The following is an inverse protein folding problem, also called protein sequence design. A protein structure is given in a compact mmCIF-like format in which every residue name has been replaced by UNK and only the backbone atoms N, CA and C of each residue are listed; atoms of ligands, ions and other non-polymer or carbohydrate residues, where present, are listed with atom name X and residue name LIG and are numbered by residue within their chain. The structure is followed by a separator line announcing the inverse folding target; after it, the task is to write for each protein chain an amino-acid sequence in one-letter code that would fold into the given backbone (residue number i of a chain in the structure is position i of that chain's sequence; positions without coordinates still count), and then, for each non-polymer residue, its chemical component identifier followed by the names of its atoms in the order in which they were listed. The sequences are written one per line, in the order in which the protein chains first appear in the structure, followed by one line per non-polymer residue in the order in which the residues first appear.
data_IF_197910600472
#
_entry.id   IF_197910600472
#
_cell.length_a   1.000
_cell.length_b   1.000
_cell.length_c   1.000
_cell.angle_alpha   90.00
_cell.angle_beta   90.00
_cell.angle_gamma   90.00
#
_symmetry.space_group_name_H-M   'P 1'
#
loop_
_entity.id
_entity.type
_entity.pdbx_description
1 polymer ?
#
# COMPACT_ATOMS: atom_id res chain seq x y z
N UNK A 1 3.60 66.39 -28.94
CA UNK A 1 4.18 64.85 -28.16
C UNK A 1 3.25 64.45 -27.66
N UNK A 2 2.47 63.44 -28.09
CA UNK A 2 3.00 61.82 -28.01
C UNK A 2 2.15 61.57 -27.11
N UNK A 3 0.92 60.83 -27.14
CA UNK A 3 0.32 59.87 -27.13
C UNK A 3 -0.18 58.49 -27.82
N UNK A 4 0.88 58.02 -27.88
CA UNK A 4 0.37 56.81 -29.22
C UNK A 4 0.71 55.24 -28.29
N UNK A 5 0.36 55.45 -27.54
CA UNK A 5 0.20 53.90 -26.84
C UNK A 5 -1.01 53.67 -25.82
N UNK A 6 -1.66 53.21 -26.80
CA UNK A 6 -3.06 51.99 -26.66
C UNK A 6 -3.77 51.58 -27.58
N UNK A 7 -3.00 50.51 -28.24
CA UNK A 7 -3.85 49.32 -28.85
C UNK A 7 -2.52 48.57 -29.30
N UNK A 8 -1.44 48.67 -29.73
CA UNK A 8 -0.62 48.12 -30.73
C UNK A 8 0.36 47.84 -29.70
N UNK A 9 0.36 47.85 -28.16
CA UNK A 9 1.85 47.37 -27.54
C UNK A 9 0.72 46.19 -26.36
N UNK A 10 -0.51 46.05 -26.62
CA UNK A 10 -1.08 45.43 -25.64
C UNK A 10 -1.62 44.24 -26.15
N UNK A 11 -1.41 44.10 -27.70
CA UNK A 11 -1.85 42.59 -28.25
C UNK A 11 0.14 42.24 -28.22
N UNK A 12 1.19 42.86 -28.52
CA UNK A 12 2.41 41.84 -28.70
C UNK A 12 2.49 41.09 -27.27
N UNK A 13 1.87 41.66 -25.61
CA UNK A 13 2.07 40.88 -24.32
C UNK A 13 1.51 39.43 -24.54
N UNK A 14 0.79 39.47 -25.03
CA UNK A 14 0.30 37.74 -25.40
C UNK A 14 0.98 36.48 -25.63
N UNK A 15 2.12 36.88 -26.21
CA UNK A 15 2.77 35.78 -26.71
C UNK A 15 4.28 35.26 -26.67
N UNK A 16 4.25 34.94 -25.22
CA UNK A 16 5.43 34.48 -24.22
C UNK A 16 4.90 33.16 -23.51
N UNK A 17 5.07 32.23 -23.85
CA UNK A 17 5.24 31.19 -23.28
C UNK A 17 6.56 30.65 -23.31
N UNK A 18 6.51 30.34 -21.64
CA UNK A 18 7.81 29.72 -21.10
C UNK A 18 7.69 28.70 -20.25
N UNK A 19 8.21 27.40 -20.91
CA UNK A 19 8.39 25.77 -21.05
C UNK A 19 9.25 25.83 -19.45
N UNK A 20 8.55 25.04 -18.61
CA UNK A 20 9.01 24.36 -16.95
C UNK A 20 8.98 23.02 -16.84
N UNK A 21 10.42 22.84 -16.72
CA UNK A 21 10.82 21.89 -17.13
C UNK A 21 12.26 21.88 -15.53
N UNK A 22 11.51 20.96 -14.61
CA UNK A 22 12.65 20.28 -13.36
C UNK A 22 11.75 19.06 -12.39
N UNK A 23 12.78 18.21 -12.31
CA UNK A 23 12.88 16.68 -12.12
C UNK A 23 12.24 16.42 -10.92
N UNK A 24 12.02 15.32 -10.28
CA UNK A 24 13.09 14.57 -9.65
C UNK A 24 12.77 13.08 -9.44
N UNK A 25 13.17 12.47 -8.81
CA UNK A 25 14.37 10.77 -8.58
C UNK A 25 13.50 9.79 -8.03
N UNK A 26 14.01 8.60 -8.35
CA UNK A 26 14.62 7.99 -7.57
C UNK A 26 13.57 6.22 -7.37
N UNK A 27 14.49 5.27 -7.54
CA UNK A 27 14.30 4.21 -6.61
C UNK A 27 15.31 3.09 -6.82
N UNK A 28 16.58 3.01 -5.77
CA UNK A 28 16.88 1.60 -5.43
C UNK A 28 15.97 0.54 -5.46
N UNK A 29 16.29 -1.26 -6.15
CA UNK A 29 15.50 -2.15 -5.80
C UNK A 29 16.55 -3.03 -5.33
N UNK A 30 15.99 -3.86 -4.49
CA UNK A 30 16.68 -4.64 -3.58
C UNK A 30 16.32 -5.62 -3.87
N UNK A 31 17.68 -6.56 -4.08
CA UNK A 31 17.58 -8.67 -4.20
C UNK A 31 16.44 -9.40 -4.19
N UNK A 32 15.62 -10.01 -4.45
CA UNK A 32 14.59 -11.01 -4.16
C UNK A 32 15.31 -12.38 -3.02
N UNK A 33 14.90 -12.64 -2.17
CA UNK A 33 15.40 -13.60 -1.49
C UNK A 33 14.42 -15.11 -1.97
N UNK A 34 16.23 -15.91 -2.38
CA UNK A 34 15.59 -17.29 -2.65
C UNK A 34 14.74 -18.02 -1.81
N UNK A 35 13.96 -18.85 -2.29
CA UNK A 35 12.94 -19.91 -1.44
C UNK A 35 13.72 -21.14 -1.18
N UNK A 36 13.29 -21.11 0.33
CA UNK A 36 14.03 -22.51 0.70
C UNK A 36 13.15 -23.57 0.52
N UNK A 37 13.69 -24.91 -0.40
CA UNK A 37 13.32 -26.19 -0.80
C UNK A 37 12.30 -26.66 0.31
N UNK A 38 10.85 -26.76 -0.07
CA UNK A 38 9.75 -27.25 0.36
C UNK A 38 10.26 -28.96 0.62
N UNK A 39 10.90 -29.04 1.97
CA UNK A 39 11.02 -30.66 2.10
C UNK A 39 9.40 -31.10 2.47
N UNK A 40 8.80 -32.34 2.19
CA UNK A 40 7.34 -33.22 1.89
C UNK A 40 6.87 -33.04 3.81
N UNK A 41 6.23 -31.92 4.23
CA UNK A 41 5.78 -32.10 5.25
C UNK A 41 4.84 -33.57 5.80
N UNK A 42 5.00 -33.73 6.82
CA UNK A 42 3.61 -34.72 7.19
C UNK A 42 2.85 -34.07 7.37
N UNK A 43 1.39 -34.63 7.46
CA UNK A 43 0.22 -33.91 7.43
C UNK A 43 -0.12 -33.36 8.77
N UNK A 44 -0.11 -32.11 8.87
CA UNK A 44 -0.73 -31.76 10.55
C UNK A 44 -1.57 -31.87 10.48
N UNK A 45 -2.57 -31.70 12.11
CA UNK A 45 -3.55 -31.99 12.43
C UNK A 45 -4.43 -30.59 12.17
N UNK A 46 -5.36 -30.11 12.14
CA UNK A 46 -6.45 -29.22 11.56
C UNK A 46 -6.90 -28.89 12.83
N UNK A 47 -6.83 -27.35 12.90
CA UNK A 47 -7.13 -27.17 14.17
C UNK A 47 -8.65 -27.38 14.26
N UNK A 48 -9.24 -27.73 15.75
CA UNK A 48 -10.95 -27.63 15.92
C UNK A 48 -11.68 -26.40 16.63
N UNK A 49 -10.83 -25.18 16.65
CA UNK A 49 -11.56 -24.36 17.20
C UNK A 49 -10.63 -23.47 16.49
N UNK A 50 -11.88 -22.26 16.09
CA UNK A 50 -11.03 -20.86 15.52
C UNK A 50 -9.13 -20.53 16.38
N UNK A 51 -8.55 -19.95 15.65
CA UNK A 51 -7.41 -19.99 16.29
C UNK A 51 -7.11 -18.71 16.57
N UNK A 52 -6.51 -18.38 17.81
CA UNK A 52 -5.91 -16.85 18.31
C UNK A 52 -5.50 -16.15 17.45
N UNK A 53 -5.39 -14.87 17.54
CA UNK A 53 -5.03 -13.93 16.25
C UNK A 53 -3.68 -13.56 17.19
N UNK A 54 -2.49 -13.55 16.73
CA UNK A 54 -1.06 -13.06 17.37
C UNK A 54 -1.35 -11.52 16.92
N UNK A 55 -1.42 -10.88 17.52
CA UNK A 55 -1.68 -9.25 17.22
C UNK A 55 -0.28 -8.72 17.75
N UNK A 56 0.38 -8.37 17.26
CA UNK A 56 1.56 -7.50 17.49
C UNK A 56 2.93 -8.80 17.49
N UNK A 57 3.05 -10.28 17.16
CA UNK A 57 3.40 -11.33 17.42
C UNK A 57 3.52 -11.90 18.64
N UNK A 58 2.54 -11.08 19.44
CA UNK A 58 2.04 -12.14 20.71
C UNK A 58 1.30 -13.07 20.42
N UNK A 59 1.75 -14.14 21.00
CA UNK A 59 1.18 -16.01 20.56
C UNK A 59 0.25 -15.89 22.32
N UNK A 60 -0.50 -16.16 21.94
CA UNK A 60 -1.27 -17.21 23.41
C UNK A 60 -1.34 -18.39 22.88
N UNK A 61 -0.52 -19.33 24.05
CA UNK A 61 -0.12 -20.81 23.59
C UNK A 61 -1.43 -21.26 24.36
N UNK A 62 -1.63 -20.96 25.29
CA UNK A 62 -3.12 -22.42 26.16
C UNK A 62 -4.11 -22.06 24.74
N UNK A 63 -4.38 -20.62 24.23
CA UNK A 63 -5.24 -20.79 23.56
C UNK A 63 -5.15 -21.32 22.27
N UNK A 64 -4.07 -21.82 21.80
CA UNK A 64 -3.40 -21.88 20.61
C UNK A 64 -3.13 -23.97 20.69
N UNK A 65 -2.65 -24.35 21.77
CA UNK A 65 -3.31 -25.37 22.44
C UNK A 65 -4.69 -26.24 22.09
N UNK A 66 -5.80 -25.33 22.93
CA UNK A 66 -6.97 -25.57 22.93
C UNK A 66 -7.74 -25.52 21.85
N UNK A 67 -7.01 -24.89 20.93
CA UNK A 67 -7.65 -24.95 19.87
C UNK A 67 -7.23 -25.81 18.53
N UNK A 68 -6.29 -26.90 19.15
CA UNK A 68 -5.34 -27.98 18.50
C UNK A 68 -6.16 -29.09 19.29
N UNK A 69 -7.24 -28.88 20.39
CA UNK A 69 -7.72 -30.00 21.11
C UNK A 69 -6.93 -30.58 22.65
N UNK A 70 -5.71 -30.07 23.07
CA UNK A 70 -4.93 -30.28 23.83
C UNK A 70 -5.48 -29.16 24.89
N UNK A 71 -5.91 -30.27 25.81
CA UNK A 71 -6.78 -29.89 27.40
C UNK A 71 -5.52 -28.85 28.30
N UNK A 72 -6.41 -28.35 29.26
CA UNK A 72 -5.54 -27.82 30.58
C UNK A 72 -4.97 -28.64 30.98
N UNK A 73 -5.53 -29.92 31.30
CA UNK A 73 -5.04 -31.27 32.28
C UNK A 73 -3.82 -31.85 32.02
N UNK A 74 -3.99 -32.09 30.49
CA UNK A 74 -3.25 -32.70 29.83
C UNK A 74 -1.38 -31.83 29.76
N UNK A 75 -2.05 -30.33 29.80
CA UNK A 75 -0.78 -29.44 29.76
C UNK A 75 -0.05 -29.31 31.09
N UNK A 76 -1.25 -29.33 32.09
CA UNK A 76 -1.02 -29.02 33.81
C UNK A 76 0.23 -30.68 34.18
N UNK A 77 -0.04 -31.40 33.60
CA UNK A 77 1.05 -32.74 33.40
C UNK A 77 2.00 -32.89 32.66
N UNK A 78 2.29 -32.41 31.52
CA UNK A 78 3.67 -31.78 30.71
C UNK A 78 4.28 -30.73 31.43
N UNK A 79 3.69 -29.49 32.06
CA UNK A 79 4.02 -28.85 33.15
C UNK A 79 5.04 -29.19 34.16
N UNK A 80 4.38 -30.22 35.09
CA UNK A 80 4.78 -31.04 35.92
C UNK A 80 5.85 -31.57 35.49
N UNK A 81 5.76 -32.43 34.49
CA UNK A 81 7.36 -33.23 33.69
C UNK A 81 8.53 -31.75 33.42
N UNK A 82 8.10 -30.85 32.93
CA UNK A 82 8.91 -29.63 32.52
C UNK A 82 9.23 -29.08 33.45
N UNK A 83 8.82 -28.49 35.23
CA UNK A 83 9.57 -28.22 35.63
C UNK A 83 10.58 -29.51 36.95
N UNK A 84 9.61 -30.33 37.11
CA UNK A 84 10.41 -31.43 37.44
C UNK A 84 12.14 -31.75 36.83
N UNK A 85 11.63 -31.96 35.70
CA UNK A 85 13.29 -31.78 34.63
C UNK A 85 13.85 -30.50 34.77
N UNK A 86 13.87 -29.28 35.09
CA UNK A 86 14.31 -28.11 35.12
C UNK A 86 14.68 -27.91 36.94
N UNK A 87 14.13 -28.77 37.46
CA UNK A 87 14.48 -28.81 39.40
C UNK A 87 15.73 -29.42 39.48
N UNK A 88 16.36 -30.32 38.44
CA UNK A 88 17.51 -31.41 38.73
C UNK A 88 18.62 -30.34 38.70
N UNK A 89 19.58 -30.95 39.55
CA UNK A 89 21.02 -29.95 39.78
C UNK A 89 21.88 -30.17 37.76
N UNK A 90 22.39 -29.14 37.66
CA UNK A 90 22.82 -28.94 36.50
C UNK A 90 24.38 -29.71 36.41
N UNK A 91 24.38 -30.25 35.62
CA UNK A 91 25.71 -31.35 35.41
C UNK A 91 25.26 -32.47 35.34
N UNK A 92 24.07 -33.08 36.13
CA UNK A 92 23.87 -34.36 35.89
C UNK A 92 23.36 -35.08 34.85
N UNK A 93 24.11 -36.29 34.54
CA UNK A 93 24.06 -37.12 33.42
C UNK A 93 23.10 -37.75 32.70
N UNK A 94 22.55 -37.34 31.81
CA UNK A 94 21.17 -37.67 31.07
C UNK A 94 20.49 -38.93 31.41
N UNK A 95 20.92 -40.86 31.63
CA UNK A 95 20.83 -41.39 31.90
C UNK A 95 20.29 -41.10 33.41
N UNK A 96 21.18 -40.65 34.17
CA UNK A 96 20.77 -40.14 35.88
C UNK A 96 19.62 -39.46 36.02
N UNK A 97 19.64 -38.61 35.17
CA UNK A 97 18.23 -37.37 34.97
C UNK A 97 16.99 -37.93 34.52
N UNK A 98 16.84 -39.51 33.33
CA UNK A 98 16.03 -40.08 33.14
C UNK A 98 15.47 -41.11 34.47
N UNK A 99 16.15 -41.34 34.78
CA UNK A 99 16.18 -42.62 35.93
C UNK A 99 15.31 -41.45 37.09
N UNK A 100 15.95 -40.59 37.62
CA UNK A 100 15.33 -39.69 38.50
C UNK A 100 14.07 -39.43 37.93
N UNK A 101 13.74 -38.59 36.53
CA UNK A 101 12.45 -38.07 36.06
C UNK A 101 11.29 -39.00 36.63
N UNK A 102 11.40 -40.42 35.77
CA UNK A 102 10.37 -41.48 35.55
C UNK A 102 10.31 -41.88 36.99
N UNK A 103 11.19 -42.07 37.58
CA UNK A 103 10.68 -42.74 39.03
C UNK A 103 10.23 -41.57 40.11
N UNK A 104 10.21 -40.04 40.15
CA UNK A 104 9.23 -39.27 40.61
C UNK A 104 8.24 -39.09 39.66
N UNK A 105 7.91 -38.78 38.51
CA UNK A 105 6.58 -39.34 37.34
C UNK A 105 6.22 -40.34 38.16
N UNK A 106 6.29 -41.79 37.91
CA UNK A 106 5.49 -42.79 38.83
C UNK A 106 5.23 -43.05 40.27
N UNK A 107 5.67 -42.41 41.16
CA UNK A 107 5.62 -41.87 42.08
C UNK A 107 4.74 -41.27 42.31
N UNK A 108 4.20 -39.94 41.53
CA UNK A 108 3.11 -39.28 41.78
C UNK A 108 2.22 -39.45 41.07
N UNK A 109 2.01 -40.55 40.08
CA UNK A 109 0.86 -41.39 39.52
C UNK A 109 0.24 -40.77 37.94
N UNK A 110 1.89 -39.52 37.67
CA UNK A 110 1.32 -39.33 36.58
C UNK A 110 2.21 -40.01 34.86
N UNK A 111 1.29 -40.38 34.30
CA UNK A 111 1.75 -41.35 33.40
C UNK A 111 2.49 -40.95 31.76
N UNK A 112 3.31 -41.08 31.75
CA UNK A 112 5.22 -40.94 30.92
C UNK A 112 4.24 -40.85 29.79
N UNK A 113 3.62 -41.94 29.54
CA UNK A 113 2.93 -42.13 27.98
C UNK A 113 2.05 -41.28 27.72
N UNK A 114 1.15 -40.58 27.92
CA UNK A 114 0.01 -39.25 27.95
C UNK A 114 1.81 -38.13 28.48
N UNK A 115 2.35 -37.81 28.87
CA UNK A 115 3.52 -36.71 28.99
C UNK A 115 3.75 -36.64 27.32
N UNK A 116 4.33 -37.70 26.89
CA UNK A 116 4.56 -38.12 25.30
C UNK A 116 3.81 -37.62 24.53
N UNK A 117 2.56 -38.01 24.68
CA UNK A 117 1.41 -37.85 23.55
C UNK A 117 0.98 -36.36 23.75
N UNK A 118 0.81 -35.74 24.89
CA UNK A 118 0.61 -34.35 25.07
C UNK A 118 2.42 -33.56 24.30
N UNK A 119 3.04 -33.71 24.79
CA UNK A 119 4.02 -32.92 24.21
C UNK A 119 4.62 -32.92 22.15
N UNK A 120 3.82 -34.27 22.15
CA UNK A 120 3.83 -34.53 20.64
C UNK A 120 2.93 -33.70 19.94
N UNK A 121 1.57 -33.36 20.63
CA UNK A 121 0.47 -32.78 20.21
C UNK A 121 0.40 -31.18 20.17
N UNK A 122 1.20 -30.66 21.16
CA UNK A 122 2.24 -29.32 21.53
C UNK A 122 3.01 -28.67 19.98
N UNK A 123 3.50 -29.90 20.23
CA UNK A 123 4.80 -29.33 18.56
C UNK A 123 3.50 -29.24 17.63
N UNK A 124 2.86 -30.56 17.24
CA UNK A 124 2.04 -29.98 16.13
C UNK A 124 1.30 -29.37 16.13
N UNK A 125 0.34 -28.55 17.33
CA UNK A 125 -0.30 -27.43 17.53
C UNK A 125 0.55 -26.23 16.96
N UNK A 126 1.83 -26.01 17.52
CA UNK A 126 2.24 -25.23 17.29
C UNK A 126 2.86 -25.06 15.62
N UNK A 127 3.35 -25.98 15.32
CA UNK A 127 3.89 -26.24 13.68
C UNK A 127 2.41 -25.56 12.93
N UNK A 128 1.45 -26.37 13.30
CA UNK A 128 -0.07 -25.72 12.77
C UNK A 128 -0.75 -24.17 12.66
N UNK A 129 -0.28 -24.05 13.98
CA UNK A 129 -0.48 -23.26 13.76
C UNK A 129 0.75 -21.96 13.31
N UNK A 130 1.59 -22.11 13.15
CA UNK A 130 2.64 -21.26 12.04
C UNK A 130 2.40 -21.70 10.65
N UNK A 131 1.83 -22.85 10.12
CA UNK A 131 1.91 -23.27 8.77
C UNK A 131 0.07 -22.11 8.34
N UNK A 132 -0.46 -22.48 9.07
CA UNK A 132 -1.97 -21.52 9.29
C UNK A 132 -1.67 -20.08 8.95
N UNK A 133 -0.57 -19.79 10.12
CA UNK A 133 -0.03 -17.81 10.20
C UNK A 133 0.02 -17.43 8.60
N UNK A 134 1.30 -18.35 8.26
CA UNK A 134 2.26 -18.32 6.84
C UNK A 134 1.44 -18.16 5.73
N UNK A 135 0.17 -19.22 6.16
CA UNK A 135 -0.84 -18.74 5.05
C UNK A 135 -1.87 -18.26 4.92
N UNK A 136 -2.18 -17.50 6.19
CA UNK A 136 -2.93 -16.43 5.77
C UNK A 136 -2.47 -14.95 5.69
N UNK A 137 -0.94 -14.69 5.80
CA UNK A 137 -0.15 -13.96 5.39
C UNK A 137 0.18 -13.57 3.71
N UNK A 138 0.01 -15.02 3.44
CA UNK A 138 0.08 -15.02 1.93
C UNK A 138 -1.09 -15.09 1.28
N UNK A 139 -1.72 -14.76 2.30
CA UNK A 139 -3.15 -14.38 0.96
C UNK A 139 -3.34 -13.12 1.14
N UNK A 140 -3.39 -12.55 1.97
CA UNK A 140 -3.36 -11.26 2.21
C UNK A 140 -2.61 -10.33 1.77
N UNK A 141 -1.19 -11.24 1.39
CA UNK A 141 -0.33 -10.54 0.58
C UNK A 141 -0.43 -10.55 -1.14
N UNK A 142 -1.15 -11.67 -1.41
CA UNK A 142 -1.79 -11.45 -2.58
C UNK A 142 -2.55 -10.84 -3.09
N UNK A 143 -3.56 -10.40 -1.88
CA UNK A 143 -4.95 -9.69 -1.76
C UNK A 143 -4.59 -7.75 -1.76
N UNK A 144 -3.58 -7.88 -0.93
CA UNK A 144 -2.65 -6.21 -1.24
C UNK A 144 -2.38 -5.91 -2.90
N UNK A 145 -1.61 -7.10 -3.10
CA UNK A 145 -0.69 -6.94 -4.32
C UNK A 145 -2.14 -6.84 -5.58
N UNK A 146 -3.00 -7.43 -5.40
CA UNK A 146 -4.29 -6.85 -6.67
C UNK A 146 -4.81 -5.66 -6.19
N UNK A 147 -4.97 -5.39 -5.32
CA UNK A 147 -5.14 -3.95 -5.10
C UNK A 147 -4.11 -2.81 -5.96
N UNK A 148 -2.99 -3.06 -4.91
CA UNK A 148 -1.87 -1.96 -6.04
C UNK A 148 -2.31 -2.17 -7.29
N UNK A 149 -2.21 -3.26 -7.71
CA UNK A 149 -2.48 -3.27 -9.36
C UNK A 149 -3.83 -2.29 -10.13
N UNK A 150 -4.87 -2.83 -8.85
CA UNK A 150 -6.04 -2.27 -9.76
C UNK A 150 -6.40 -0.79 -9.47
N UNK A 151 -5.19 0.10 -8.40
CA UNK A 151 -4.92 1.26 -8.35
C UNK A 151 -4.14 1.92 -9.33
N UNK A 152 -3.32 1.29 -9.61
CA UNK A 152 -2.28 1.12 -10.63
C UNK A 152 -2.94 1.90 -12.15
N UNK A 153 -3.57 1.03 -12.23
CA UNK A 153 -4.51 0.92 -13.66
C UNK A 153 -5.18 2.30 -13.51
N UNK A 154 -5.86 2.63 -12.48
CA UNK A 154 -7.06 3.80 -12.44
C UNK A 154 -6.34 4.68 -12.46
N UNK A 155 -5.05 5.15 -11.88
CA UNK A 155 -4.03 6.08 -12.29
C UNK A 155 -3.78 6.23 -13.77
N UNK A 156 -2.96 5.35 -14.26
CA UNK A 156 -2.91 5.07 -15.79
C UNK A 156 -3.93 5.98 -16.64
N UNK A 157 -5.46 5.33 -16.50
CA UNK A 157 -6.49 5.62 -17.05
C UNK A 157 -6.96 7.18 -16.92
N UNK A 158 -6.42 7.98 -15.64
CA UNK A 158 -6.72 8.99 -15.15
C UNK A 158 -5.99 9.70 -15.78
N UNK A 159 -4.52 9.84 -15.63
CA UNK A 159 -3.23 10.14 -16.34
C UNK A 159 -3.71 10.26 -18.15
N UNK A 160 -4.16 9.17 -18.87
CA UNK A 160 -4.94 9.30 -20.21
C UNK A 160 -6.02 10.26 -20.34
N UNK A 161 -7.24 10.52 -19.86
CA UNK A 161 -8.30 11.02 -20.06
C UNK A 161 -7.67 12.30 -19.65
N UNK A 162 -6.64 13.22 -18.54
CA UNK A 162 -6.27 14.49 -18.42
C UNK A 162 -5.33 14.37 -19.48
N UNK A 163 -4.41 14.18 -20.20
CA UNK A 163 -3.21 14.23 -21.48
C UNK A 163 -4.15 13.99 -22.49
N UNK A 164 -5.34 13.96 -22.69
CA UNK A 164 -6.59 13.81 -24.01
C UNK A 164 -6.91 14.76 -23.86
N UNK A 165 -7.82 15.39 -22.71
CA UNK A 165 -8.13 16.90 -22.39
C UNK A 165 -7.46 18.04 -22.74
N UNK A 166 -6.30 17.61 -22.01
CA UNK A 166 -4.83 18.97 -22.46
C UNK A 166 -4.69 19.38 -23.67
N UNK A 167 -4.34 18.07 -24.53
CA UNK A 167 -4.34 17.86 -26.27
C UNK A 167 -5.21 18.74 -27.00
N UNK A 168 -6.49 18.25 -26.24
CA UNK A 168 -8.11 19.01 -26.83
C UNK A 168 -7.96 20.21 -27.00
N UNK A 169 -8.06 20.76 -25.34
CA UNK A 169 -7.88 22.24 -25.18
C UNK A 169 -6.76 22.99 -25.86
N UNK A 170 -5.76 22.32 -26.04
CA UNK A 170 -4.38 23.02 -27.01
C UNK A 170 -5.04 23.02 -28.43
N UNK A 171 -5.74 21.94 -29.01
CA UNK A 171 -6.17 22.53 -30.25
C UNK A 171 -7.25 23.00 -30.82
N UNK A 172 -8.30 23.71 -29.24
CA UNK A 172 -9.46 24.35 -29.86
C UNK A 172 -8.64 26.02 -29.70
N UNK A 173 -7.85 25.96 -28.40
CA UNK A 173 -7.21 27.22 -28.47
C UNK A 173 -6.45 27.58 -30.07
N UNK A 174 -5.58 26.71 -30.34
CA UNK A 174 -4.98 26.91 -31.54
C UNK A 174 -5.81 27.51 -32.69
N UNK A 175 -7.19 26.83 -32.84
CA UNK A 175 -7.80 27.08 -33.79
C UNK A 175 -8.76 28.06 -33.44
N UNK A 176 -9.00 28.65 -32.51
CA UNK A 176 -9.24 29.33 -31.92
C UNK A 176 -8.50 30.89 -32.03
N UNK A 177 -7.76 30.36 -32.03
CA UNK A 177 -6.60 31.58 -32.27
C UNK A 177 -6.27 31.92 -33.72
N UNK A 178 -6.21 30.98 -34.78
CA UNK A 178 -5.91 31.17 -36.12
C UNK A 178 -7.41 32.05 -36.53
N UNK A 179 -8.52 31.73 -35.90
CA UNK A 179 -9.94 32.65 -36.58
C UNK A 179 -9.43 33.72 -35.62
N UNK A 180 -9.50 34.35 -34.80
CA UNK A 180 -9.03 35.45 -34.04
C UNK A 180 -8.20 36.09 -35.01
N UNK A 181 -6.84 36.12 -36.15
CA UNK A 181 -6.60 36.21 -36.78
C UNK A 181 -6.64 36.30 -38.25
N UNK A 182 -7.89 35.52 -38.56
CA UNK A 182 -8.41 36.00 -39.49
C UNK A 182 -9.50 37.04 -39.63
N UNK A 183 -9.89 37.21 -38.24
CA UNK A 183 -11.19 38.21 -38.20
C UNK A 183 -10.26 39.01 -38.03
N UNK A 184 -8.99 39.72 -37.48
CA UNK A 184 -8.31 40.56 -37.24
C UNK A 184 -8.02 41.88 -38.43
N UNK A 185 -7.53 40.30 -39.25
CA UNK A 185 -7.17 40.82 -40.90
C UNK A 185 -8.15 41.84 -41.30
N UNK A 186 -9.19 41.25 -41.23
CA UNK A 186 -10.19 41.99 -42.00
C UNK A 186 -11.02 43.06 -41.06
N UNK A 187 -10.86 43.29 -39.78
CA UNK A 187 -10.81 44.26 -38.99
C UNK A 187 -9.98 45.43 -39.46
N UNK A 188 -8.64 45.01 -39.29
CA UNK A 188 -7.38 45.87 -40.06
C UNK A 188 -7.12 47.04 -41.05
N UNK A 189 -8.30 45.82 -42.25
CA UNK A 189 -8.49 46.29 -43.11
C UNK A 189 -9.53 47.93 -43.69
N UNK A 190 -10.52 47.73 -42.00
CA UNK A 190 -11.24 48.71 -42.13
C UNK A 190 -10.46 50.06 -40.98
N UNK A 191 -9.89 50.11 -40.95
CA UNK A 191 -8.64 50.58 -39.71
C UNK A 191 -9.26 51.07 -38.10
N UNK A 192 -8.74 51.00 -37.06
CA UNK A 192 -8.97 50.68 -35.82
C UNK A 192 -10.39 51.85 -35.70
N UNK A 193 -10.00 53.53 -36.21
CA UNK A 193 -11.10 54.15 -35.83
C UNK A 193 -12.32 53.55 -35.96
N UNK A 194 -12.78 53.28 -37.42
CA UNK A 194 -14.15 52.89 -37.55
C UNK A 194 -14.77 51.78 -36.44
N UNK A 195 -13.54 50.69 -36.04
CA UNK A 195 -13.70 49.29 -35.45
C UNK A 195 -14.46 50.11 -34.01
N UNK A 196 -13.59 51.00 -33.48
CA UNK A 196 -13.41 51.78 -31.84
C UNK A 196 -15.12 52.50 -32.29
N UNK A 197 -15.27 52.42 -32.95
CA UNK A 197 -16.51 53.83 -32.95
C UNK A 197 -17.57 52.69 -32.65
N UNK A 198 -17.86 51.73 -34.13
CA UNK A 198 -19.07 50.13 -33.90
C UNK A 198 -18.90 49.60 -32.40
N UNK A 199 -17.55 50.00 -31.73
CA UNK A 199 -17.36 48.54 -30.22
C UNK A 199 -18.58 49.53 -29.13
N UNK A 200 -17.75 50.93 -29.61
CA UNK A 200 -18.90 51.97 -28.25
C UNK A 200 -19.92 51.56 -28.76
N UNK A 201 -20.62 51.74 -30.09
CA UNK A 201 -21.83 51.92 -30.32
C UNK A 201 -22.62 50.96 -30.37
N UNK A 202 -22.55 49.56 -30.15
CA UNK A 202 -22.99 48.35 -30.30
C UNK A 202 -23.13 47.93 -29.12
N UNK A 203 -24.63 47.70 -28.77
CA UNK A 203 -24.84 46.83 -27.45
C UNK A 203 -24.87 45.78 -27.57
N UNK A 204 -24.21 44.26 -28.50
CA UNK A 204 -23.61 43.16 -28.67
C UNK A 204 -22.61 43.02 -27.82
N UNK A 205 -21.61 44.13 -27.83
CA UNK A 205 -19.84 44.19 -27.88
C UNK A 205 -19.83 44.83 -26.52
N UNK A 206 -18.54 43.77 -25.40
CA UNK A 206 -18.65 44.18 -24.45
C UNK A 206 -16.92 45.25 -24.66
N UNK A 207 -16.98 46.53 -24.18
CA UNK A 207 -15.91 46.50 -23.95
C UNK A 207 -14.81 45.86 -23.01
N UNK A 208 -13.07 45.87 -23.69
CA UNK A 208 -12.48 45.07 -22.67
C UNK A 208 -12.29 45.81 -21.53
N UNK A 209 -12.73 45.14 -20.37
CA UNK A 209 -12.16 45.65 -18.70
C UNK A 209 -10.71 46.08 -19.00
N UNK A 210 -10.39 46.73 -18.45
CA UNK A 210 -8.36 46.85 -18.33
C UNK A 210 -8.56 45.68 -17.66
N UNK A 211 -7.79 44.61 -16.82
CA UNK A 211 -7.22 43.88 -16.02
C UNK A 211 -7.12 44.12 -14.57
N UNK A 212 -8.11 44.53 -13.65
CA UNK A 212 -7.92 44.86 -12.12
C UNK A 212 -6.92 44.07 -11.85
N UNK A 213 -5.61 44.81 -11.90
CA UNK A 213 -4.92 43.77 -11.03
C UNK A 213 -3.11 44.15 -11.47
N UNK A 214 -2.73 45.58 -11.84
CA UNK A 214 -1.63 46.56 -12.10
C UNK A 214 -1.22 47.49 -11.49
N UNK A 215 -1.13 47.79 -10.28
CA UNK A 215 -1.19 49.09 -9.34
C UNK A 215 0.51 49.13 -9.58
N UNK A 216 0.94 49.71 -9.45
CA UNK A 216 2.46 50.49 -9.54
C UNK A 216 3.23 49.89 -8.34
#
# INVERSE_FOLDING_TARGET
MTEKSGWGQTVLGWFVVKDAAEAPEAAGEAAPAEPVAEEAQAPLPEPTAPLPAAAGGEVDFPKVFEAFGVDAEERDRFAKAADLLKSLPPGTDAAVQKTIVEASLKAFGIPIEKIIETGVEEIQALEGYQRKDAADAAATSREVQALVEGYEAKIREARSLLSQRLSESAAVAGKCNAKKLEVQRVLEFFGQEAVARVVRDSPRLVEPSAPKGATP
#
